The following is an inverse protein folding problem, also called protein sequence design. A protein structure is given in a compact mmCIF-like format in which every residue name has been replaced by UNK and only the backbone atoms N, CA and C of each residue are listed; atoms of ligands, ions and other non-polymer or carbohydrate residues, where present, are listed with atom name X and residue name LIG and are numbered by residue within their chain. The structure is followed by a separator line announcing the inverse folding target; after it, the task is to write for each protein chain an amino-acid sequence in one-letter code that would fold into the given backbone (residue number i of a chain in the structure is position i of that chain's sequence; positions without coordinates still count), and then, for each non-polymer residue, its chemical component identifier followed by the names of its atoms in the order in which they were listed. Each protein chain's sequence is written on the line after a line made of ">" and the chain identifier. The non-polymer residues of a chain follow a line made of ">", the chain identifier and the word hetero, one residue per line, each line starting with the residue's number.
data_IF_278066891980
#
_entry.id   IF_278066891980
#
_cell.length_a   1.000
_cell.length_b   1.000
_cell.length_c   1.000
_cell.angle_alpha   90.00
_cell.angle_beta   90.00
_cell.angle_gamma   90.00
#
_symmetry.space_group_name_H-M   'P 1'
#
loop_
_entity.id
_entity.type
_entity.pdbx_description
1 polymer ?
#
# COMPACT_ATOMS: atom_id res chain seq x y z
N UNK A 1 -1.54 9.46 -2.45
CA UNK A 1 -0.87 7.96 -2.56
C UNK A 1 -1.44 7.45 -4.45
N UNK A 2 -0.57 6.23 -4.06
CA UNK A 2 -1.27 5.19 -5.24
C UNK A 2 -0.56 4.36 -5.16
N UNK A 3 -1.22 2.77 -5.61
CA UNK A 3 -0.86 1.92 -5.07
C UNK A 3 -1.11 0.40 -6.41
N UNK A 4 -0.77 -0.01 -7.16
CA UNK A 4 -0.92 -1.41 -8.04
C UNK A 4 -1.09 -2.61 -7.07
N UNK A 5 -1.48 -3.56 -7.44
CA UNK A 5 -2.09 -4.37 -6.43
C UNK A 5 -1.75 -5.64 -8.10
N UNK A 6 -0.36 -6.14 -7.63
CA UNK A 6 0.31 -7.04 -8.88
C UNK A 6 0.01 -8.44 -8.52
N UNK A 7 -0.70 -9.33 -9.17
CA UNK A 7 -0.81 -10.99 -8.70
C UNK A 7 -1.09 -11.90 -10.37
N UNK A 8 -1.05 -13.53 -10.06
CA UNK A 8 -1.27 -14.36 -10.86
C UNK A 8 -2.18 -14.20 -11.79
N UNK A 9 -2.62 -13.87 -12.99
CA UNK A 9 -3.92 -13.61 -13.33
C UNK A 9 -4.59 -14.39 -13.27
N UNK A 10 -4.97 -15.69 -12.89
CA UNK A 10 -5.87 -16.45 -11.81
C UNK A 10 -6.77 -15.57 -11.21
N UNK A 11 -6.45 -14.77 -10.40
CA UNK A 11 -6.36 -14.01 -9.31
C UNK A 11 -7.63 -12.85 -9.98
N UNK A 12 -7.44 -12.57 -11.14
CA UNK A 12 -8.40 -11.31 -11.42
C UNK A 12 -9.78 -11.17 -11.19
N UNK A 13 -10.63 -12.31 -11.41
CA UNK A 13 -12.03 -12.18 -10.98
C UNK A 13 -12.09 -12.69 -9.15
N UNK A 14 -11.20 -12.75 -8.51
CA UNK A 14 -11.74 -13.42 -7.44
C UNK A 14 -11.13 -12.55 -6.00
N UNK A 15 -9.90 -11.50 -6.58
CA UNK A 15 -9.87 -10.28 -5.67
C UNK A 15 -11.40 -9.79 -4.90
N UNK A 16 -11.08 -9.32 -4.03
CA UNK A 16 -12.44 -8.14 -3.45
C UNK A 16 -12.03 -6.93 -2.60
N UNK A 17 -12.36 -6.26 -2.32
CA UNK A 17 -12.58 -5.15 -1.23
C UNK A 17 -13.42 -5.30 -0.26
N UNK A 18 -12.98 -5.12 1.07
CA UNK A 18 -14.08 -5.51 1.78
C UNK A 18 -14.29 -3.77 3.03
N UNK A 19 -15.24 -3.68 3.25
CA UNK A 19 -15.26 -2.94 4.38
C UNK A 19 -15.73 -4.10 5.76
N UNK A 20 -15.20 -3.89 7.30
CA UNK A 20 -15.34 -4.52 8.25
C UNK A 20 -15.22 -3.57 9.21
N UNK A 21 -16.99 -3.89 10.36
CA UNK A 21 -16.71 -3.30 11.46
C UNK A 21 -16.74 -5.00 12.19
N UNK A 22 -15.84 -4.93 13.16
CA UNK A 22 -15.52 -6.27 14.63
C UNK A 22 -16.39 -5.67 15.17
N UNK A 23 -17.08 -6.14 16.07
CA UNK A 23 -17.74 -5.69 17.38
C UNK A 23 -17.57 -6.39 18.96
N UNK A 24 -17.20 -6.30 19.70
CA UNK A 24 -16.96 -6.52 21.24
C UNK A 24 -18.28 -7.53 21.44
N UNK A 25 -18.02 -9.16 21.29
CA UNK A 25 -19.34 -9.89 21.73
C UNK A 25 -19.60 -9.25 23.13
N UNK A 26 -19.05 -8.89 24.20
CA UNK A 26 -19.46 -8.96 25.45
C UNK A 26 -20.17 -7.20 25.77
N UNK A 27 -19.36 -6.39 24.65
CA UNK A 27 -19.74 -4.95 25.39
C UNK A 27 -20.33 -3.87 24.30
N UNK A 28 -20.86 -4.89 23.05
CA UNK A 28 -21.09 -4.33 21.74
C UNK A 28 -20.81 -3.38 21.08
N UNK A 29 -19.59 -2.54 21.60
CA UNK A 29 -19.13 -1.74 21.25
C UNK A 29 -18.10 -2.20 19.60
N UNK A 30 -18.10 -1.28 18.79
CA UNK A 30 -16.85 -1.32 17.77
C UNK A 30 -15.53 -1.42 18.18
N UNK A 31 -14.88 -2.34 17.91
CA UNK A 31 -13.36 -2.85 18.49
C UNK A 31 -12.52 -2.47 17.27
N UNK A 32 -12.79 -2.77 16.04
CA UNK A 32 -12.08 -2.45 15.07
C UNK A 32 -12.95 -2.14 13.57
N UNK A 33 -12.57 -1.10 12.60
CA UNK A 33 -13.57 -0.66 11.63
C UNK A 33 -12.34 -0.31 10.30
N UNK A 34 -12.26 -0.78 9.80
CA UNK A 34 -11.77 -0.61 8.48
C UNK A 34 -12.33 -1.01 6.80
N UNK A 35 -11.49 -0.80 6.00
CA UNK A 35 -11.53 -1.30 4.42
C UNK A 35 -10.01 -1.29 3.76
N UNK A 36 -10.23 -2.78 3.01
CA UNK A 36 -8.89 -3.41 2.44
C UNK A 36 -9.24 -4.02 1.33
N UNK A 37 -8.22 -4.49 0.83
CA UNK A 37 -7.94 -5.15 -0.74
C UNK A 37 -8.10 -6.91 0.25
N UNK A 38 -8.02 -7.55 -0.42
CA UNK A 38 -8.28 -9.05 0.04
C UNK A 38 -8.12 -9.77 -1.28
N UNK A 39 -7.22 -10.89 -0.83
CA UNK A 39 -7.21 -12.10 -1.83
C UNK A 39 -7.91 -13.32 -1.37
N UNK A 40 -8.77 -13.88 -2.10
CA UNK A 40 -9.47 -15.21 -1.98
C UNK A 40 -9.07 -16.12 -0.58
N UNK A 41 -9.56 -16.57 0.52
CA UNK A 41 -9.21 -17.21 1.62
C UNK A 41 -7.94 -16.51 2.41
N UNK A 42 -7.90 -15.55 1.93
CA UNK A 42 -6.78 -14.50 2.93
C UNK A 42 -6.87 -13.51 3.49
N UNK A 43 -6.29 -13.87 5.05
CA UNK A 43 -6.25 -12.29 5.36
C UNK A 43 -5.96 -10.79 4.74
N UNK A 44 -7.07 -10.28 4.75
CA UNK A 44 -6.54 -8.05 4.44
C UNK A 44 -5.36 -7.99 4.89
N UNK A 45 -5.20 -6.71 4.03
CA UNK A 45 -3.77 -6.01 4.67
C UNK A 45 -2.41 -6.11 3.81
N UNK A 46 -2.81 -6.93 2.37
CA UNK A 46 -1.78 -7.40 1.97
C UNK A 46 -1.34 -5.98 0.91
N UNK A 47 -2.05 -5.22 0.83
CA UNK A 47 -1.89 -4.43 -0.82
C UNK A 47 -2.30 -3.21 -0.18
N UNK A 48 -3.17 -2.64 0.43
CA UNK A 48 -3.82 -1.38 0.66
C UNK A 48 -4.95 -1.68 1.33
N UNK A 49 -4.75 -0.37 2.05
CA UNK A 49 -6.22 -0.07 3.26
C UNK A 49 -6.08 0.66 4.21
N UNK A 50 -7.17 1.28 4.98
CA UNK A 50 -7.25 2.14 6.02
C UNK A 50 -8.40 1.76 6.57
N UNK A 51 -8.07 2.27 8.14
CA UNK A 51 -9.22 2.58 8.84
C UNK A 51 -9.61 3.23 9.59
N UNK A 52 -11.13 3.96 10.69
CA UNK A 52 -11.32 4.74 11.55
C UNK A 52 -10.77 5.67 11.75
N UNK A 53 -9.70 4.90 12.77
CA UNK A 53 -8.50 6.33 13.50
C UNK A 53 -7.69 7.01 12.22
N UNK A 54 -8.04 6.84 10.99
CA UNK A 54 -7.18 7.43 10.11
C UNK A 54 -5.89 6.89 9.62
N UNK A 55 -6.09 5.64 9.89
CA UNK A 55 -4.69 5.36 9.32
C UNK A 55 -4.85 5.16 7.54
N UNK A 56 -4.01 5.56 7.03
CA UNK A 56 -3.91 4.81 6.07
C UNK A 56 -2.70 4.25 4.97
N UNK A 57 -2.83 3.01 4.69
CA UNK A 57 -1.43 2.75 3.94
C UNK A 57 -1.18 1.62 2.20
N UNK A 58 -0.49 1.35 2.19
CA UNK A 58 -0.27 1.02 0.88
C UNK A 58 1.29 0.20 1.10
N UNK A 59 0.94 -1.17 0.27
CA UNK A 59 2.16 -2.31 0.71
C UNK A 59 2.54 -2.79 -0.34
N UNK A 60 3.92 -2.81 -0.24
CA UNK A 60 4.33 -3.45 -1.20
C UNK A 60 5.69 -5.37 -0.51
N UNK A 61 4.94 -6.47 -1.39
CA UNK A 61 6.28 -7.45 -0.64
C UNK A 61 7.60 -7.38 -1.65
N UNK A 62 8.08 -7.47 -0.66
CA UNK A 62 9.79 -7.35 -0.86
C UNK A 62 10.86 -8.49 -0.44
N UNK A 63 10.85 -9.23 -1.42
CA UNK A 63 11.41 -10.52 -1.82
C UNK A 63 12.79 -10.83 -0.40
N UNK A 64 12.88 -11.45 0.57
CA UNK A 64 13.83 -11.90 1.32
C UNK A 64 14.91 -12.88 0.45
N UNK A 65 16.25 -13.26 1.07
CA UNK A 65 16.45 -14.51 0.73
C UNK A 65 16.65 -15.58 1.89
N UNK A 66 16.49 -15.28 3.00
CA UNK A 66 16.12 -15.76 4.09
C UNK A 66 14.70 -15.15 5.16
N UNK A 67 14.24 -16.06 5.87
CA UNK A 67 13.47 -15.88 6.44
C UNK A 67 13.22 -16.59 7.62
N UNK A 68 12.64 -16.08 9.06
CA UNK A 68 12.80 -16.62 10.25
C UNK A 68 11.41 -17.77 10.33
N UNK A 69 11.76 -18.56 10.98
CA UNK A 69 10.74 -19.54 10.92
C UNK A 69 9.88 -19.62 12.16
N UNK A 70 10.10 -18.94 13.31
CA UNK A 70 9.93 -18.25 14.18
C UNK A 70 8.81 -16.82 14.47
N UNK A 71 9.54 -16.24 13.08
CA UNK A 71 8.30 -15.05 12.85
C UNK A 71 7.16 -14.92 12.96
N UNK A 72 6.68 -13.85 12.62
CA UNK A 72 4.69 -14.05 12.87
C UNK A 72 4.60 -13.72 11.60
N UNK A 73 3.59 -14.73 10.77
CA UNK A 73 3.37 -14.84 9.58
C UNK A 73 2.96 -13.10 9.08
N UNK A 74 3.55 -13.01 7.59
CA UNK A 74 3.16 -11.43 7.43
C UNK A 74 1.59 -10.93 7.10
N UNK A 75 0.95 -12.31 6.62
CA UNK A 75 -0.52 -11.83 6.31
C UNK A 75 -1.18 -11.72 7.91
N UNK A 76 -1.16 -12.33 8.69
CA UNK A 76 -1.54 -11.98 10.23
C UNK A 76 -0.69 -10.78 10.71
N UNK A 77 0.58 -10.06 10.17
CA UNK A 77 1.06 -9.09 10.97
C UNK A 77 0.59 -7.81 9.92
N UNK A 78 0.20 -8.07 8.25
CA UNK A 78 -0.35 -7.00 7.96
C UNK A 78 -2.18 -6.78 8.48
N UNK A 79 -2.89 -7.85 8.65
CA UNK A 79 -3.66 -7.90 9.39
C UNK A 79 -3.93 -6.92 10.93
N UNK A 80 -2.89 -6.74 11.76
CA UNK A 80 -3.02 -6.30 12.93
C UNK A 80 -2.94 -5.06 12.91
N UNK A 81 -1.87 -4.84 11.51
CA UNK A 81 -1.57 -3.34 11.00
C UNK A 81 -3.26 -2.83 10.59
N UNK A 82 -3.72 -3.19 10.16
CA UNK A 82 -5.45 -2.61 10.01
C UNK A 82 -6.22 -2.36 11.27
N UNK A 83 -5.91 -3.26 12.49
CA UNK A 83 -6.75 -2.35 13.59
C UNK A 83 -5.63 -1.74 14.56
N UNK A 84 -4.59 -0.93 13.92
CA UNK A 84 -4.09 0.16 14.84
C UNK A 84 -4.38 1.62 14.85
N UNK A 85 -4.68 1.88 15.80
CA UNK A 85 -5.08 3.12 16.23
C UNK A 85 -4.45 4.25 16.44
N UNK A 86 -3.15 4.54 16.50
CA UNK A 86 -2.37 5.57 16.13
C UNK A 86 -0.48 4.82 15.97
N UNK A 87 0.18 6.31 15.89
CA UNK A 87 1.87 6.59 15.68
C UNK A 87 2.04 5.46 16.23
N UNK A 88 1.76 5.49 17.43
CA UNK A 88 2.40 4.77 18.99
C UNK A 88 2.09 3.22 18.70
N UNK A 89 1.46 3.16 18.63
CA UNK A 89 0.67 1.53 17.92
C UNK A 89 1.34 1.00 16.93
N UNK A 90 1.23 1.91 16.16
CA UNK A 90 2.01 1.19 14.55
C UNK A 90 3.69 1.10 14.97
N UNK A 91 4.42 2.15 15.59
CA UNK A 91 5.78 1.61 16.17
C UNK A 91 5.94 0.27 17.17
N UNK A 92 4.84 0.49 18.22
CA UNK A 92 4.80 -0.85 18.98
C UNK A 92 4.68 -2.24 18.42
N UNK A 93 3.70 -2.32 16.72
CA UNK A 93 3.70 -3.13 16.45
C UNK A 93 4.88 -3.71 15.27
N UNK A 94 5.68 -2.76 15.00
CA UNK A 94 6.91 -2.68 14.40
C UNK A 94 7.93 -3.53 14.82
N UNK A 95 8.14 -3.20 16.42
CA UNK A 95 9.15 -3.08 16.80
C UNK A 95 8.91 -4.74 17.65
N UNK A 96 7.61 -5.08 17.68
CA UNK A 96 7.35 -6.39 18.19
C UNK A 96 8.28 -7.49 18.00
N UNK A 97 8.95 -8.46 18.91
CA UNK A 97 9.76 -9.93 18.48
C UNK A 97 8.10 -10.82 18.72
N UNK A 98 8.39 -11.73 17.78
CA UNK A 98 9.60 -12.46 16.77
C UNK A 98 9.47 -11.26 15.34
N UNK A 99 9.19 -10.09 15.48
CA UNK A 99 8.58 -9.84 14.14
C UNK A 99 8.01 -10.13 12.87
N UNK A 100 7.88 -9.35 11.98
CA UNK A 100 7.44 -9.84 10.69
C UNK A 100 8.17 -10.72 10.24
N UNK A 101 7.89 -11.67 9.37
CA UNK A 101 8.40 -13.20 9.02
C UNK A 101 8.55 -13.05 7.57
N UNK A 102 8.22 -12.03 6.86
CA UNK A 102 8.55 -11.90 5.44
C UNK A 102 8.94 -10.07 4.99
N UNK A 103 9.61 -10.05 4.31
CA UNK A 103 9.71 -8.72 3.90
C UNK A 103 8.89 -7.68 3.06
N UNK A 104 8.51 -6.76 4.26
CA UNK A 104 7.60 -5.81 2.94
C UNK A 104 7.91 -4.58 3.51
N UNK A 105 6.69 -3.47 2.80
CA UNK A 105 7.05 -1.85 2.45
C UNK A 105 5.86 -1.49 2.89
N UNK A 106 5.94 -0.51 3.79
CA UNK A 106 4.40 -0.03 4.27
C UNK A 106 4.97 1.82 3.73
N UNK A 107 3.99 2.07 2.63
CA UNK A 107 4.01 3.77 2.84
C UNK A 107 2.82 4.08 3.55
N UNK A 108 2.72 4.72 4.43
CA UNK A 108 1.77 4.94 5.74
C UNK A 108 1.75 6.38 5.78
N UNK A 109 0.74 7.26 5.84
CA UNK A 109 0.13 8.16 6.34
C UNK A 109 -1.24 7.92 7.40
N UNK A 110 -1.52 9.27 8.41
CA UNK A 110 -2.38 9.41 9.14
C UNK A 110 -3.42 11.08 9.13
N UNK A 111 -4.56 10.65 8.76
CA UNK A 111 -5.18 11.59 8.65
C UNK A 111 -5.95 12.38 10.32
N UNK A 112 -5.09 13.12 10.22
CA UNK A 112 -5.71 14.02 11.42
C UNK A 112 -7.42 14.08 11.85
N UNK A 113 -7.65 14.09 13.42
CA UNK A 113 -9.17 14.24 13.60
C UNK A 113 -10.03 15.54 13.04
N UNK A 114 -11.02 15.27 12.58
CA UNK A 114 -11.95 16.24 12.08
C UNK A 114 -12.35 17.63 13.03
N UNK A 115 -11.87 17.12 14.11
CA UNK A 115 -11.72 18.30 15.57
C UNK A 115 -10.70 18.76 15.52
N UNK A 116 -9.42 18.87 14.93
CA UNK A 116 -8.58 19.90 14.51
C UNK A 116 -8.11 20.68 13.41
N UNK A 117 -9.00 22.19 14.28
CA UNK A 117 -9.10 23.25 13.20
C UNK A 117 -7.46 23.77 13.00
N UNK A 118 -6.51 22.84 13.12
CA UNK A 118 -5.02 23.50 12.59
C UNK A 118 -4.64 22.50 11.73
N UNK A 119 -4.63 22.79 10.40
CA UNK A 119 -3.47 22.50 9.36
C UNK A 119 -2.17 22.00 9.81
N UNK A 120 -2.43 20.60 10.45
CA UNK A 120 -1.62 19.53 11.27
C UNK A 120 -0.94 19.20 9.42
N UNK A 121 0.47 19.00 9.02
CA UNK A 121 0.84 18.77 7.98
C UNK A 121 0.82 16.93 7.67
N UNK A 122 -0.25 16.98 7.20
CA UNK A 122 -0.25 15.50 6.31
C UNK A 122 1.27 14.78 6.86
N UNK A 123 1.45 13.60 7.87
CA UNK A 123 2.93 13.19 7.46
C UNK A 123 2.70 12.16 6.79
N UNK A 124 3.62 12.15 6.03
CA UNK A 124 3.92 10.18 5.16
C UNK A 124 5.16 9.21 5.38
N UNK A 125 5.48 8.25 5.76
CA UNK A 125 6.33 7.56 5.92
C UNK A 125 6.66 6.14 4.87
N UNK A 126 7.68 6.04 4.55
CA UNK A 126 8.28 4.53 3.85
C UNK A 126 8.48 4.09 4.97
N UNK A 127 8.17 2.63 5.23
CA UNK A 127 8.80 2.23 5.89
C UNK A 127 9.12 -0.27 5.44
N UNK A 128 10.43 0.08 5.46
CA UNK A 128 10.67 -1.24 5.25
C UNK A 128 10.79 -2.06 6.12
N UNK A 129 10.15 -3.30 6.56
CA UNK A 129 10.45 -4.31 7.18
C UNK A 129 11.46 -6.29 6.87
N UNK A 130 11.77 -6.21 7.54
CA UNK A 130 12.58 -7.75 6.90
C UNK A 130 12.78 -8.12 8.19
N UNK A 131 12.81 -9.91 8.07
CA UNK A 131 13.15 -10.65 9.10
C UNK A 131 14.54 -10.97 9.34
N UNK A 132 14.77 -10.98 10.30
CA UNK A 132 16.02 -11.68 10.79
C UNK A 132 16.11 -12.43 11.82
N UNK A 133 17.27 -13.15 11.84
CA UNK A 133 17.84 -14.00 12.81
C UNK A 133 17.37 -13.13 14.34
N UNK A 134 17.51 -12.13 15.14
CA UNK A 134 17.01 -11.21 16.04
C UNK A 134 16.12 -10.72 15.94
N UNK A 135 15.32 -10.90 14.75
CA UNK A 135 13.57 -10.32 15.26
C UNK A 135 13.43 -9.16 13.72
N UNK A 136 12.43 -8.47 13.76
CA UNK A 136 12.31 -7.67 12.76
C UNK A 136 13.63 -6.58 12.52
N UNK A 137 14.30 -6.52 11.15
CA UNK A 137 14.55 -5.01 11.26
C UNK A 137 13.74 -4.21 10.65
N UNK A 138 14.17 -3.01 10.56
CA UNK A 138 13.23 -1.63 10.15
C UNK A 138 13.83 -0.55 9.85
N UNK A 139 13.48 -0.16 8.65
CA UNK A 139 14.04 1.15 8.20
C UNK A 139 12.70 1.99 7.59
N UNK A 140 13.25 3.55 8.61
CA UNK A 140 11.68 4.52 8.21
C UNK A 140 12.36 5.46 7.54
N UNK A 141 11.57 5.76 6.31
CA UNK A 141 11.52 7.18 6.01
C UNK A 141 11.03 7.78 5.83
N UNK A 142 10.68 9.36 6.61
CA UNK A 142 9.67 10.62 6.56
C UNK A 142 10.21 10.75 5.21
N UNK A 143 8.44 11.15 4.56
CA UNK A 143 8.29 12.13 3.30
C UNK A 143 7.87 13.31 3.81
N UNK A 144 8.29 14.10 3.24
CA UNK A 144 8.69 15.67 4.11
C UNK A 144 8.32 16.60 2.48
N UNK A 145 8.58 16.14 1.34
CA UNK A 145 8.67 16.69 0.08
C UNK A 145 8.88 16.16 -1.00
N UNK A 146 8.63 15.87 -2.22
CA UNK A 146 9.02 15.72 -3.51
C UNK A 146 7.59 14.30 -3.86
N UNK A 147 8.62 13.15 -4.75
CA UNK A 147 7.72 11.67 -5.06
C UNK A 147 8.44 11.03 -4.20
N UNK A 148 7.94 9.80 -3.31
CA UNK A 148 8.46 8.75 -3.16
C UNK A 148 7.62 7.52 -4.18
N UNK A 149 8.29 6.38 -4.06
CA UNK A 149 7.89 5.52 -5.14
C UNK A 149 8.72 3.78 -4.21
N UNK A 150 8.37 2.87 -3.94
CA UNK A 150 8.53 1.52 -3.61
C UNK A 150 8.21 0.86 -5.06
N UNK A 151 8.66 -0.20 -4.80
CA UNK A 151 8.46 -1.58 -5.43
C UNK A 151 8.79 -3.00 -5.51
N UNK A 152 8.76 -4.19 -5.30
CA UNK A 152 9.35 -5.24 -5.12
C UNK A 152 10.73 -5.49 -4.81
N UNK A 153 11.67 -4.40 -3.77
CA UNK A 153 13.42 -3.80 -3.58
C UNK A 153 13.37 -3.83 -2.42
N UNK A 154 14.35 -3.79 -1.63
CA UNK A 154 14.79 -3.00 -0.90
C UNK A 154 15.35 -1.97 -1.01
N UNK A 155 15.00 -0.66 -0.39
CA UNK A 155 15.85 0.70 -0.57
C UNK A 155 16.62 1.30 0.44
N UNK A 156 15.93 0.82 1.10
CA UNK A 156 16.52 1.39 3.12
C UNK A 156 17.46 0.64 4.16
N UNK A 157 16.27 -0.80 4.13
CA UNK A 157 17.32 -2.00 4.36
C UNK A 157 18.48 -2.90 3.45
N UNK A 158 19.43 -3.10 3.89
CA UNK A 158 20.70 -3.79 3.79
C UNK A 158 20.03 -5.33 4.07
N UNK A 159 19.56 -6.15 3.40
CA UNK A 159 19.07 -7.41 3.57
C UNK A 159 19.68 -8.45 2.57
N UNK A 160 19.61 -9.08 2.38
CA UNK A 160 19.74 -10.32 1.59
C UNK A 160 18.38 -10.30 0.75
N UNK A 161 18.27 -10.23 -0.30
CA UNK A 161 16.76 -10.08 -1.05
C UNK A 161 17.37 -10.69 -2.52
N UNK A 162 16.40 -11.46 -3.12
CA UNK A 162 16.16 -11.68 -4.60
C UNK A 162 16.33 -10.71 -5.93
N UNK A 163 17.15 -10.83 -6.65
CA UNK A 163 17.08 -9.22 -7.86
C UNK A 163 15.36 -9.37 -7.99
N UNK A 164 14.65 -8.32 -8.68
CA UNK A 164 14.04 -8.33 -9.24
C UNK A 164 13.99 -7.46 -10.92
N UNK A 165 14.17 -8.28 -11.74
CA UNK A 165 14.44 -7.14 -12.95
C UNK A 165 12.94 -6.40 -12.91
N UNK A 166 11.94 -7.07 -13.16
CA UNK A 166 10.70 -6.00 -13.33
C UNK A 166 10.96 -5.45 -11.86
N UNK A 167 11.03 -4.65 -10.87
CA UNK A 167 11.17 -3.91 -9.95
C UNK A 167 12.00 -2.62 -10.19
N UNK A 168 13.43 -3.36 -10.69
CA UNK A 168 14.31 -2.81 -11.48
C UNK A 168 13.88 -1.84 -13.11
N UNK A 169 13.13 -2.35 -13.58
CA UNK A 169 12.84 -1.10 -14.88
C UNK A 169 11.59 -0.77 -14.79
N UNK A 170 10.60 -1.14 -13.66
CA UNK A 170 9.18 -0.41 -13.24
C UNK A 170 9.94 1.13 -12.64
N UNK A 171 10.87 0.73 -11.74
CA UNK A 171 11.38 2.15 -11.21
C UNK A 171 12.25 3.06 -11.57
N UNK A 172 12.91 2.60 -13.36
CA UNK A 172 13.41 3.17 -13.95
C UNK A 172 12.48 4.42 -14.85
N UNK A 173 11.19 3.14 -15.09
CA UNK A 173 10.22 3.77 -15.83
C UNK A 173 9.89 4.90 -15.24
N UNK A 174 9.51 4.96 -13.88
CA UNK A 174 8.47 5.92 -13.07
C UNK A 174 9.61 7.17 -12.80
N UNK A 175 10.81 7.23 -12.80
CA UNK A 175 11.94 8.52 -12.87
C UNK A 175 12.07 9.02 -13.98
N UNK A 176 11.74 8.36 -15.21
CA UNK A 176 11.60 8.83 -16.49
C UNK A 176 10.57 9.74 -16.64
N UNK A 177 9.17 9.15 -16.36
CA UNK A 177 8.31 9.94 -16.13
C UNK A 177 7.72 10.81 -15.53
N UNK A 178 8.66 11.31 -14.37
CA UNK A 178 8.35 12.35 -13.33
C UNK A 178 9.60 13.21 -14.12
N UNK A 179 10.86 12.86 -14.32
CA UNK A 179 11.66 13.74 -15.00
C UNK A 179 11.11 15.19 -15.90
N UNK A 180 9.83 14.84 -16.57
CA UNK A 180 9.81 16.05 -17.30
C UNK A 180 8.29 16.46 -17.26
N UNK A 181 7.44 16.30 -15.99
CA UNK A 181 6.11 16.13 -15.59
C UNK A 181 6.19 17.27 -14.83
N UNK A 182 5.31 18.45 -15.49
CA UNK A 182 4.41 19.76 -14.37
C UNK A 182 3.38 18.96 -13.43
N UNK A 183 3.80 18.91 -12.16
CA UNK A 183 2.81 18.16 -11.09
C UNK A 183 2.02 19.79 -9.89
N UNK A 184 2.68 20.92 -11.01
CA UNK A 184 2.60 21.74 -9.73
C UNK A 184 0.94 22.03 -9.21
N UNK A 185 -0.11 21.41 -9.81
CA UNK A 185 -1.08 21.47 -9.56
C UNK A 185 -1.91 20.37 -8.86
N UNK A 186 -2.77 20.66 -8.23
CA UNK A 186 -3.64 19.51 -8.13
C UNK A 186 -4.11 18.41 -8.62
N UNK A 187 -4.92 18.79 -9.80
CA UNK A 187 -5.25 17.83 -11.57
C UNK A 187 -4.16 17.44 -12.33
N UNK A 188 -2.72 18.52 -12.34
CA UNK A 188 -1.98 18.40 -13.39
C UNK A 188 -1.32 16.95 -12.46
N UNK A 189 -1.14 16.39 -10.89
CA UNK A 189 -0.80 15.72 -9.86
C UNK A 189 -1.14 14.53 -10.18
N UNK A 190 -2.51 14.54 -9.87
CA UNK A 190 -3.35 13.35 -10.01
C UNK A 190 -3.84 12.99 -11.43
N UNK A 191 -3.67 13.76 -12.86
CA UNK A 191 -3.54 13.01 -14.12
C UNK A 191 -1.93 12.65 -14.33
N UNK A 192 -1.05 13.25 -13.36
CA UNK A 192 0.41 12.38 -13.67
C UNK A 192 0.34 11.02 -12.85
N UNK A 193 -0.53 11.08 -12.10
CA UNK A 193 -0.74 9.31 -10.99
C UNK A 193 -1.13 8.50 -12.09
N UNK A 194 -2.46 8.99 -12.31
CA UNK A 194 -2.85 8.49 -13.34
C UNK A 194 -2.33 7.87 -14.62
N UNK A 195 -1.62 8.16 -14.85
CA UNK A 195 -0.67 8.08 -16.37
C UNK A 195 0.63 7.06 -16.18
N UNK A 196 0.74 7.47 -14.71
CA UNK A 196 2.16 5.89 -14.13
C UNK A 196 1.27 5.23 -13.96
N UNK A 197 0.26 4.99 -13.47
CA UNK A 197 -0.30 4.01 -12.64
C UNK A 197 -1.25 3.13 -13.83
N UNK A 198 -1.28 4.04 -15.19
CA UNK A 198 -1.45 3.25 -16.74
C UNK A 198 -0.69 2.73 -17.71
N UNK A 199 1.16 3.03 -16.91
CA UNK A 199 1.60 2.99 -18.11
C UNK A 199 1.97 1.85 -18.54
N UNK A 200 1.98 1.54 -20.15
CA UNK A 200 2.26 -0.18 -20.69
C UNK A 200 3.37 0.22 -21.41
N UNK A 201 4.15 1.29 -21.36
CA UNK A 201 5.04 1.66 -22.33
C UNK A 201 6.13 0.42 -22.78
N UNK A 202 6.77 -0.19 -21.41
CA UNK A 202 7.74 -1.72 -20.99
C UNK A 202 6.72 -2.36 -21.76
N UNK A 203 7.12 -3.18 -22.72
CA UNK A 203 6.58 -4.59 -23.53
C UNK A 203 6.77 -5.40 -22.36
N UNK A 204 8.15 -5.51 -21.75
CA UNK A 204 8.59 -6.61 -21.20
C UNK A 204 7.97 -6.70 -19.33
N UNK A 205 7.90 -5.18 -18.79
CA UNK A 205 8.02 -5.19 -17.64
C UNK A 205 6.93 -3.35 -17.48
N UNK A 206 5.72 -3.56 -17.93
CA UNK A 206 4.84 -2.20 -17.83
C UNK A 206 4.35 -2.19 -16.01
N UNK A 207 4.53 -0.94 -16.38
CA UNK A 207 3.66 -0.53 -14.94
C UNK A 207 2.62 -1.33 -14.80
N UNK A 208 1.56 -0.54 -15.27
CA UNK A 208 -0.06 -1.59 -15.55
C UNK A 208 0.30 -2.99 -16.26
N UNK A 209 -0.06 -3.73 -15.56
CA UNK A 209 0.74 -5.34 -16.09
C UNK A 209 -0.02 -6.44 -17.04
N UNK A 210 -0.23 -6.88 -17.80
CA UNK A 210 -0.96 -7.74 -18.66
C UNK A 210 -0.79 -9.15 -18.58
N UNK A 211 -0.16 -9.82 -17.24
CA UNK A 211 -0.12 -11.12 -17.20
C UNK A 211 0.70 -11.48 -18.00
N UNK A 212 1.27 -11.45 -19.34
CA UNK A 212 1.96 -12.16 -20.18
C UNK A 212 3.52 -12.13 -19.77
N UNK A 213 4.54 -13.23 -20.34
CA UNK A 213 5.74 -13.24 -20.33
C UNK A 213 6.43 -12.44 -20.98
N UNK A 214 7.26 -11.90 -20.55
CA UNK A 214 8.31 -12.26 -19.04
C UNK A 214 7.89 -11.66 -17.36
N UNK A 215 7.01 -11.33 -17.51
CA UNK A 215 6.46 -10.83 -15.85
C UNK A 215 5.83 -11.24 -15.77
N UNK A 216 4.74 -12.05 -16.24
CA UNK A 216 3.27 -13.29 -15.88
C UNK A 216 2.56 -12.70 -14.62
N UNK A 217 2.77 -11.33 -14.04
CA UNK A 217 1.81 -10.99 -13.27
C UNK A 217 1.04 -10.21 -14.10
N UNK A 218 -0.07 -9.65 -13.10
CA UNK A 218 -1.37 -9.22 -13.72
C UNK A 218 -2.24 -8.05 -12.85
N UNK A 219 -1.94 -6.60 -13.33
CA UNK A 219 -2.19 -5.94 -12.32
C UNK A 219 -4.20 -5.77 -11.76
N UNK A 220 -4.42 -6.39 -10.60
CA UNK A 220 -5.47 -6.75 -10.26
C UNK A 220 -6.58 -5.69 -9.78
N UNK A 221 -5.81 -4.70 -9.34
CA UNK A 221 -6.76 -3.71 -8.71
C UNK A 221 -5.67 -2.22 -8.63
N UNK A 222 -6.05 -0.77 -9.15
CA UNK A 222 -5.11 0.21 -8.85
C UNK A 222 -6.05 1.16 -7.62
N UNK A 223 -5.42 1.64 -6.75
CA UNK A 223 -6.04 2.07 -5.87
C UNK A 223 -5.11 3.83 -5.92
N UNK A 224 -5.81 5.03 -6.33
CA UNK A 224 -5.54 6.35 -5.82
C UNK A 224 -6.35 6.63 -4.69
N UNK A 225 -5.42 7.35 -3.96
CA UNK A 225 -5.93 8.07 -2.31
C UNK A 225 -5.54 9.41 -2.69
N UNK A 226 -6.39 9.95 -2.88
CA UNK A 226 -7.24 11.45 -2.51
C UNK A 226 -6.40 12.24 -0.84
N UNK A 227 -5.66 12.47 0.06
CA UNK A 227 -5.87 12.52 0.87
C UNK A 227 -6.17 13.50 1.38
N UNK A 228 -6.37 15.16 0.56
CA UNK A 228 -7.06 16.52 0.16
C UNK A 228 -8.74 16.13 0.55
N UNK A 229 -9.35 15.13 -0.51
CA UNK A 229 -10.57 15.06 -1.06
C UNK A 229 -11.05 13.71 0.52
N UNK A 230 -9.89 13.15 0.99
CA UNK A 230 -10.14 11.80 2.00
C UNK A 230 -10.90 11.06 1.06
N UNK A 231 -10.67 9.98 -0.34
CA UNK A 231 -10.86 9.74 -0.94
C UNK A 231 -9.99 8.06 -1.32
N UNK A 232 -10.81 7.24 -1.84
CA UNK A 232 -9.89 6.10 -2.14
C UNK A 232 -10.56 5.63 -3.51
N UNK A 233 -10.16 6.10 -5.05
CA UNK A 233 -11.05 5.38 -6.02
C UNK A 233 -10.09 4.35 -6.27
N UNK A 234 -10.51 3.14 -6.68
CA UNK A 234 -10.54 2.11 -7.15
C UNK A 234 -10.63 1.99 -8.60
N UNK A 235 -9.62 1.27 -9.15
CA UNK A 235 -10.02 0.67 -10.72
C UNK A 235 -9.63 -0.72 -10.48
N UNK A 236 -10.07 -1.47 -11.46
CA UNK A 236 -9.60 -2.27 -12.37
C UNK A 236 -9.00 -2.34 -13.97
N UNK A 237 -8.80 -1.15 -14.35
CA UNK A 237 -8.68 -0.88 -15.87
C UNK A 237 -7.69 0.26 -15.91
N UNK A 238 -7.24 1.12 -16.79
CA UNK A 238 -6.25 2.00 -17.03
C UNK A 238 -6.81 3.29 -16.13
N UNK A 239 -6.61 3.39 -15.37
CA UNK A 239 -6.98 4.95 -14.80
C UNK A 239 -7.44 6.23 -15.65
N UNK A 240 -6.23 6.41 -16.08
CA UNK A 240 -5.60 7.43 -17.15
C UNK A 240 -7.37 7.63 -17.99
N UNK A 241 -8.38 6.40 -18.59
CA UNK A 241 -9.09 5.92 -19.65
C UNK A 241 -10.05 5.36 -19.56
N UNK A 242 -10.38 5.41 -17.93
CA UNK A 242 -11.77 4.69 -17.27
C UNK A 242 -11.75 5.38 -16.05
N UNK A 243 -13.25 4.91 -14.93
CA UNK A 243 -13.60 5.60 -13.91
C UNK A 243 -13.51 4.50 -13.34
N UNK A 244 -13.29 4.97 -11.77
CA UNK A 244 -13.25 3.74 -10.28
C UNK A 244 -14.57 3.21 -10.33
N UNK A 245 -14.25 1.79 -10.38
CA UNK A 245 -15.10 0.80 -10.20
C UNK A 245 -16.15 1.17 -8.90
N UNK A 246 -15.64 1.99 -7.92
CA UNK A 246 -15.92 2.32 -6.27
C UNK A 246 -15.08 3.08 -5.88
N UNK A 247 -15.31 4.18 -5.27
CA UNK A 247 -14.82 5.48 -4.54
C UNK A 247 -15.31 5.09 -2.92
N UNK A 248 -14.58 5.03 -2.10
CA UNK A 248 -14.46 5.05 -0.59
C UNK A 248 -14.49 6.15 -0.03
N UNK A 249 -14.68 6.84 0.82
CA UNK A 249 -14.45 7.77 1.81
C UNK A 249 -13.15 7.41 3.06
N UNK A 250 -12.32 7.75 3.52
CA UNK A 250 -11.49 7.18 4.08
C UNK A 250 -11.84 7.56 5.74
N UNK A 251 -13.09 8.36 5.64
CA UNK A 251 -14.14 8.38 6.99
C UNK A 251 -14.92 7.42 6.87
N UNK A 252 -14.84 6.54 8.11
CA UNK A 252 -16.14 5.93 7.71
C UNK A 252 -17.28 6.49 8.41
N UNK A 253 -18.20 5.90 7.86
CA UNK A 253 -19.65 6.83 8.31
C UNK A 253 -20.32 7.57 7.24
N UNK A 254 -19.68 7.74 6.20
CA UNK A 254 -20.01 8.66 4.92
C UNK A 254 -19.66 8.13 3.47
N UNK A 255 -20.46 7.23 3.09
CA UNK A 255 -20.51 7.10 1.87
C UNK A 255 -21.17 7.85 1.47
N UNK A 256 -20.66 8.47 0.25
CA UNK A 256 -21.00 9.77 -0.54
C UNK A 256 -21.81 9.37 -1.71
#
# INVERSE_FOLDING_TARGET
>A
MAHSEDANPVMQNFCYILQVTIVSEKSGDEVENFTAFAYPGCLPGNAFGFNVHGLVFTANYVPQVWVSDNAIPRRVYNRALLGVRSETELWALFNQNPGIGSGFNFNITWLPPCTEEQEKPIRMFSVELASSENGACIAEKTISSGFNFHFNVYQDLKVPNYPCRSSERRQKRVEELLHHRDVTTKEKNLSAVCDIMSDVTDKDFPLFRDGREPDYLATMAVAIIDLDEETVDVYVDQPNSTKPIVTFSLRAGQNL
#
